data_IF_629163306921
#
_entry.id   IF_629163306921
#
_cell.length_a   1.000
_cell.length_b   1.000
_cell.length_c   1.000
_cell.angle_alpha   90.00
_cell.angle_beta   90.00
_cell.angle_gamma   90.00
#
_symmetry.space_group_name_H-M   'P 1'
#
loop_
_entity.id
_entity.type
_entity.pdbx_description
1 polymer ?
#
# COMPACT_ATOMS: atom_id res chain seq x y z
N UNK A 1 9.52 6.19 -4.52
CA UNK A 1 8.23 6.10 -3.61
C UNK A 1 8.08 4.41 -3.85
N UNK A 2 8.09 3.55 -3.27
CA UNK A 2 7.83 2.13 -3.77
C UNK A 2 6.80 1.82 -4.98
N UNK A 3 5.65 1.94 -4.59
CA UNK A 3 4.28 1.77 -5.78
C UNK A 3 4.44 2.57 -7.18
N UNK A 4 6.17 2.55 -7.47
CA UNK A 4 6.05 3.44 -8.83
C UNK A 4 6.85 2.97 -9.97
N UNK A 5 6.37 1.74 -10.32
CA UNK A 5 6.78 0.57 -11.27
C UNK A 5 6.32 1.24 -12.53
N UNK A 6 6.79 1.30 -13.68
CA UNK A 6 6.08 1.45 -14.80
C UNK A 6 5.40 0.61 -15.30
N UNK A 7 4.97 -0.94 -14.77
CA UNK A 7 3.89 -2.24 -15.26
C UNK A 7 3.11 -2.29 -14.20
N UNK A 8 1.90 -1.86 -14.44
CA UNK A 8 0.80 -1.85 -13.48
C UNK A 8 0.63 -2.94 -12.68
N UNK A 9 1.37 -4.62 -13.39
CA UNK A 9 0.74 -5.75 -12.96
C UNK A 9 1.62 -5.86 -11.51
N UNK A 10 3.14 -4.57 -11.85
CA UNK A 10 3.96 -4.88 -10.41
C UNK A 10 3.12 -3.76 -8.85
N UNK A 11 3.07 -2.69 -9.86
CA UNK A 11 2.03 -1.85 -9.10
C UNK A 11 1.08 -2.87 -8.08
N UNK A 12 0.35 -3.48 -9.15
CA UNK A 12 -0.70 -3.60 -8.14
C UNK A 12 -0.21 -4.95 -7.54
N UNK A 13 0.47 -5.97 -7.66
CA UNK A 13 1.56 -6.69 -6.82
C UNK A 13 1.80 -5.84 -5.58
N UNK A 14 2.54 -4.71 -5.40
CA UNK A 14 2.92 -4.31 -4.68
C UNK A 14 1.80 -3.80 -3.59
N UNK A 15 0.85 -3.07 -4.05
CA UNK A 15 -0.38 -2.59 -3.41
C UNK A 15 -1.03 -4.08 -2.69
N UNK A 16 -1.19 -5.21 -3.07
CA UNK A 16 -1.45 -6.58 -2.56
C UNK A 16 -0.90 -6.61 -1.10
N UNK A 17 0.32 -6.54 -1.04
CA UNK A 17 1.69 -6.71 -0.18
C UNK A 17 1.92 -5.68 0.58
N UNK A 18 1.28 -4.24 0.57
CA UNK A 18 1.73 -3.45 1.68
C UNK A 18 1.45 -3.91 2.86
N UNK A 19 -0.06 -4.73 3.47
CA UNK A 19 -0.09 -5.12 4.62
C UNK A 19 0.96 -5.78 5.16
N UNK A 20 1.86 -6.77 3.88
CA UNK A 20 3.00 -7.77 4.70
C UNK A 20 3.70 -6.94 5.61
N UNK A 21 4.63 -5.87 4.64
CA UNK A 21 5.03 -4.90 4.65
C UNK A 21 4.69 -4.13 6.27
N UNK A 22 3.80 -3.84 6.60
CA UNK A 22 3.34 -3.20 7.31
C UNK A 22 3.37 -4.16 8.80
N UNK A 23 2.96 -5.16 8.86
CA UNK A 23 3.07 -6.34 9.83
C UNK A 23 4.75 -6.57 9.91
N UNK A 24 5.70 -6.78 8.89
CA UNK A 24 7.01 -6.80 8.82
C UNK A 24 7.69 -5.42 9.96
N UNK A 25 7.34 -4.09 9.64
CA UNK A 25 7.73 -2.86 9.98
C UNK A 25 7.67 -2.98 11.60
N UNK A 26 6.33 -3.70 12.12
CA UNK A 26 5.79 -3.49 13.50
C UNK A 26 6.21 -2.34 14.31
N UNK A 27 6.22 -1.35 13.89
CA UNK A 27 6.40 0.40 14.30
C UNK A 27 5.19 1.23 13.92
N UNK A 28 3.94 1.99 14.17
CA UNK A 28 3.02 2.39 13.67
C UNK A 28 3.68 3.31 12.93
N UNK A 29 4.64 4.03 13.53
CA UNK A 29 5.24 5.90 12.95
C UNK A 29 5.98 5.49 11.70
N UNK A 30 6.86 4.30 11.61
CA UNK A 30 7.35 3.79 10.46
C UNK A 30 6.41 3.29 9.12
N UNK A 31 5.30 2.39 9.82
CA UNK A 31 4.05 2.14 9.05
C UNK A 31 3.62 3.61 8.26
N UNK A 32 3.56 4.42 9.08
CA UNK A 32 2.68 5.60 8.48
C UNK A 32 3.30 6.39 7.69
N UNK A 33 4.63 7.03 7.98
CA UNK A 33 5.33 7.95 7.35
C UNK A 33 5.95 6.82 5.78
N UNK A 34 6.02 5.44 5.80
CA UNK A 34 6.27 4.92 4.57
C UNK A 34 5.20 4.49 3.49
N UNK A 35 4.18 4.03 4.46
CA UNK A 35 2.86 3.62 3.35
C UNK A 35 1.68 4.30 3.15
N UNK A 36 1.74 5.39 4.26
CA UNK A 36 0.70 5.86 3.53
C UNK A 36 0.56 6.59 2.37
N UNK A 37 2.08 7.42 1.77
CA UNK A 37 1.80 7.90 0.81
C UNK A 37 1.88 6.90 -0.52
N UNK A 38 2.07 5.72 -0.01
CA UNK A 38 1.97 4.81 -1.22
C UNK A 38 0.89 4.30 -1.60
N UNK A 39 0.17 4.11 -0.45
CA UNK A 39 -1.78 3.68 -0.42
C UNK A 39 -2.52 5.27 -1.32
N UNK A 40 -2.07 6.31 -0.97
CA UNK A 40 -2.74 7.34 -1.45
C UNK A 40 -2.43 7.84 -2.65
N UNK A 41 -0.98 7.50 -2.82
CA UNK A 41 -1.01 7.14 -4.74
C UNK A 41 -1.57 6.18 -5.41
N UNK A 42 -0.96 4.58 -4.98
CA UNK A 42 -1.82 3.81 -5.49
C UNK A 42 -3.64 3.77 -5.73
N UNK A 43 -4.39 4.50 -4.68
CA UNK A 43 -5.73 5.01 -5.03
C UNK A 43 -5.84 5.98 -5.84
N UNK A 44 -5.21 6.40 -6.64
CA UNK A 44 -4.81 7.33 -7.96
C UNK A 44 -4.42 6.79 -8.88
N UNK A 45 -4.04 5.70 -9.06
CA UNK A 45 -3.60 5.01 -10.15
C UNK A 45 -3.81 5.12 -11.28
N UNK A 46 -3.43 5.09 -12.07
CA UNK A 46 -4.37 5.20 -13.86
C UNK A 46 -5.23 3.91 -13.93
N UNK A 47 -4.80 2.86 -13.07
CA UNK A 47 -5.29 1.11 -13.79
C UNK A 47 -6.20 0.82 -12.69
N UNK A 48 -7.84 0.61 -13.02
CA UNK A 48 -8.69 0.28 -12.15
C UNK A 48 -8.27 -1.31 -11.70
N UNK A 49 -7.15 -2.04 -11.68
CA UNK A 49 -7.41 -3.42 -10.50
C UNK A 49 -5.83 -3.31 -10.06
N UNK A 50 -5.16 -1.93 -9.80
CA UNK A 50 -4.70 -1.13 -9.06
C UNK A 50 -5.14 -1.01 -7.95
N UNK A 51 -6.23 -0.18 -8.37
CA UNK A 51 -7.16 1.13 -7.66
C UNK A 51 -7.31 -0.17 -6.78
N UNK A 52 -8.21 -1.03 -7.28
CA UNK A 52 -9.22 -2.13 -6.73
C UNK A 52 -8.18 -3.32 -5.42
N UNK A 53 -7.03 -3.24 -6.13
CA UNK A 53 -6.03 -4.18 -5.20
C UNK A 53 -5.34 -2.74 -4.05
N UNK A 54 -5.35 -2.11 -4.18
CA UNK A 54 -5.18 -0.69 -3.23
C UNK A 54 -6.09 -0.70 -1.57
N UNK A 55 -7.43 -0.50 -2.49
CA UNK A 55 -8.75 -0.43 -1.52
C UNK A 55 -8.82 -1.89 -0.73
N UNK A 56 -8.81 -3.38 -1.45
CA UNK A 56 -8.86 -4.40 -0.66
C UNK A 56 -7.26 -4.12 0.23
N UNK A 57 -6.42 -3.83 0.27
CA UNK A 57 -5.01 -3.72 1.70
C UNK A 57 -5.19 -2.69 2.42
N UNK A 58 -6.12 -1.91 2.13
CA UNK A 58 -6.01 -0.60 3.13
C UNK A 58 -7.23 -0.98 4.53
N UNK A 59 -7.63 -1.71 4.30
CA UNK A 59 -8.55 -2.46 5.26
C UNK A 59 -7.45 -3.33 6.17
N UNK A 60 -6.85 -4.10 5.31
CA UNK A 60 -5.17 -5.11 6.26
C UNK A 60 -4.03 -4.10 6.61
N UNK A 61 -4.09 -2.60 6.37
CA UNK A 61 -3.15 -2.18 6.74
C UNK A 61 -3.28 -1.41 8.23
N UNK A 62 -5.16 -1.05 8.71
CA UNK A 62 -5.50 -1.13 9.90
C UNK A 62 -4.75 -0.43 10.81
N UNK A 63 -4.80 -1.71 11.21
CA UNK A 63 -3.88 -2.19 12.32
C UNK A 63 -2.47 -1.88 12.94
N UNK A 64 -1.89 -1.45 11.78
CA UNK A 64 -0.41 -0.93 11.75
C UNK A 64 -0.06 0.61 11.38
N UNK A 65 -1.58 1.21 10.90
CA UNK A 65 -1.75 2.81 10.82
C UNK A 65 -1.91 3.50 11.95
N UNK A 66 -3.21 2.80 12.59
CA UNK A 66 -3.76 3.17 13.89
C UNK A 66 -3.54 2.79 15.39
N UNK A 67 -2.28 3.03 15.50
CA UNK A 67 -1.73 2.87 17.02
C UNK A 67 -1.15 3.83 17.42
#
# INVERSE_FOLDING_TARGET
MLCNDPNSNVRSSMAQHLAVVAESLRNPSDCGSALVPCLVQLCKDTEIGTREAALNTIALCIPFLSK
#
